data_IF_848937028192
#
_entry.id   IF_848937028192
#
_cell.length_a   1.000
_cell.length_b   1.000
_cell.length_c   1.000
_cell.angle_alpha   90.00
_cell.angle_beta   90.00
_cell.angle_gamma   90.00
#
_symmetry.space_group_name_H-M   'P 1'
#
loop_
_entity.id
_entity.type
_entity.pdbx_description
1 polymer ?
#
# COMPACT_ATOMS: atom_id res chain seq x y z
N UNK A 1 11.93 -23.07 12.64
CA UNK A 1 10.61 -23.72 12.22
C UNK A 1 8.94 -22.76 12.55
N UNK A 2 8.13 -22.74 11.78
CA UNK A 2 6.85 -21.48 11.47
C UNK A 2 6.16 -22.19 13.03
N UNK A 3 5.58 -20.98 13.89
CA UNK A 3 4.71 -20.96 14.45
C UNK A 3 3.72 -20.96 13.79
N UNK A 4 2.29 -22.36 13.89
CA UNK A 4 1.32 -22.16 13.32
C UNK A 4 0.25 -21.46 14.06
N UNK A 5 -0.06 -19.88 13.54
CA UNK A 5 -0.85 -18.95 14.11
C UNK A 5 -1.98 -20.05 13.78
N UNK A 6 -2.67 -20.75 14.45
CA UNK A 6 -4.45 -21.73 14.49
C UNK A 6 -4.88 -20.08 14.40
N UNK A 7 -6.05 -20.14 13.61
CA UNK A 7 -6.99 -19.54 13.39
C UNK A 7 -8.36 -20.18 13.71
N UNK A 8 -9.23 -19.85 14.72
CA UNK A 8 -10.28 -21.00 14.93
C UNK A 8 -11.05 -20.00 14.37
N UNK A 9 -12.32 -20.31 13.55
CA UNK A 9 -13.59 -19.38 13.23
C UNK A 9 -14.89 -20.25 13.89
N UNK A 10 -15.40 -18.84 14.59
CA UNK A 10 -17.18 -19.40 15.02
C UNK A 10 -17.63 -18.46 14.60
N UNK A 11 -18.51 -18.49 13.49
CA UNK A 11 -19.34 -17.64 12.55
C UNK A 11 -21.05 -17.76 13.18
N UNK A 12 -20.88 -16.54 14.24
CA UNK A 12 -22.03 -16.74 14.93
C UNK A 12 -23.24 -15.40 14.37
N UNK A 13 -24.02 -15.92 14.09
CA UNK A 13 -25.43 -15.18 13.54
C UNK A 13 -25.54 -13.56 14.55
N UNK A 14 -25.73 -12.48 14.09
CA UNK A 14 -25.97 -11.33 14.79
C UNK A 14 -27.54 -10.72 14.35
N UNK A 15 -28.52 -11.35 14.61
CA UNK A 15 -29.78 -10.64 14.48
C UNK A 15 -29.83 -9.06 14.99
N UNK A 16 -30.14 -8.68 13.95
CA UNK A 16 -31.43 -7.80 13.32
C UNK A 16 -30.77 -7.31 12.18
N UNK A 17 -29.67 -7.21 11.48
CA UNK A 17 -29.80 -6.18 10.78
C UNK A 17 -29.01 -6.50 8.92
N UNK A 18 -28.97 -7.92 9.33
CA UNK A 18 -28.37 -8.69 8.43
C UNK A 18 -26.66 -8.23 8.19
N UNK A 19 -25.67 -7.88 9.35
CA UNK A 19 -24.48 -7.90 9.53
C UNK A 19 -23.81 -8.84 10.09
N UNK A 20 -23.34 -9.05 8.78
CA UNK A 20 -21.85 -10.77 9.55
C UNK A 20 -21.26 -10.46 10.57
N UNK A 21 -20.86 -10.51 11.83
CA UNK A 21 -19.67 -10.45 12.66
C UNK A 21 -19.00 -11.33 12.66
N UNK A 22 -17.58 -11.35 12.64
CA UNK A 22 -16.88 -12.54 12.21
C UNK A 22 -15.85 -11.92 13.71
N UNK A 23 -16.05 -13.31 14.46
CA UNK A 23 -15.18 -13.63 15.59
C UNK A 23 -13.52 -14.36 15.62
N UNK A 24 -12.77 -13.59 15.26
CA UNK A 24 -11.20 -13.94 15.15
C UNK A 24 -10.79 -14.45 16.26
N UNK A 25 -11.03 -15.48 17.28
CA UNK A 25 -10.01 -15.93 18.36
C UNK A 25 -8.33 -16.40 17.67
N UNK A 26 -7.45 -15.51 18.03
CA UNK A 26 -5.85 -16.33 17.56
C UNK A 26 -5.37 -16.58 18.55
N UNK A 27 -5.02 -17.88 18.40
CA UNK A 27 -4.53 -18.83 19.73
C UNK A 27 -3.12 -18.66 18.96
N UNK A 28 -2.08 -18.23 20.04
CA UNK A 28 -0.38 -19.11 19.99
C UNK A 28 0.06 -19.72 21.00
N UNK A 29 0.09 -20.78 20.05
CA UNK A 29 0.42 -22.06 21.17
C UNK A 29 1.97 -21.95 21.22
N UNK A 30 2.97 -21.73 22.12
CA UNK A 30 3.86 -21.91 22.70
C UNK A 30 3.97 -23.67 22.88
N UNK A 31 4.51 -24.28 22.55
CA UNK A 31 4.94 -25.46 22.63
C UNK A 31 7.03 -25.76 23.63
N UNK A 32 6.52 -25.10 24.57
CA UNK A 32 7.71 -24.87 25.78
C UNK A 32 6.38 -25.92 26.88
N UNK A 33 6.56 -27.12 27.03
CA UNK A 33 6.66 -27.50 28.45
C UNK A 33 7.57 -27.22 29.53
N UNK A 34 7.09 -26.70 30.30
CA UNK A 34 7.55 -26.66 31.62
C UNK A 34 8.18 -28.11 32.19
N UNK A 35 9.47 -28.28 32.85
CA UNK A 35 9.88 -29.08 33.63
C UNK A 35 9.00 -29.84 34.51
N UNK A 36 7.29 -29.03 34.58
CA UNK A 36 6.29 -29.78 35.89
C UNK A 36 5.30 -30.40 35.52
N UNK A 37 5.23 -30.28 33.59
CA UNK A 37 4.06 -31.04 33.00
C UNK A 37 2.87 -29.72 33.03
N UNK A 38 3.11 -28.45 33.18
CA UNK A 38 2.02 -27.71 33.01
C UNK A 38 2.77 -26.80 32.15
N UNK A 39 1.16 -26.65 31.20
CA UNK A 39 1.15 -25.70 30.02
C UNK A 39 1.34 -24.00 29.98
N UNK A 40 1.96 -23.25 29.66
CA UNK A 40 2.49 -21.92 29.99
C UNK A 40 1.27 -21.50 29.00
N UNK A 41 0.42 -20.51 30.27
CA UNK A 41 -0.32 -19.57 29.12
C UNK A 41 -0.98 -19.51 28.08
N UNK A 42 -2.42 -19.93 27.99
CA UNK A 42 -3.13 -19.83 26.30
C UNK A 42 -3.60 -18.16 26.57
N UNK A 43 -2.88 -17.10 26.39
CA UNK A 43 -3.44 -15.93 26.03
C UNK A 43 -4.29 -16.10 24.74
N UNK A 44 -5.45 -16.14 24.75
CA UNK A 44 -6.79 -15.80 24.31
C UNK A 44 -7.25 -14.54 23.67
N UNK A 45 -6.86 -13.90 22.87
CA UNK A 45 -6.90 -12.45 22.31
C UNK A 45 -8.92 -12.69 21.89
N UNK A 46 -9.48 -12.32 22.48
CA UNK A 46 -11.12 -11.99 22.06
C UNK A 46 -11.18 -10.68 21.35
N UNK A 47 -10.61 -10.30 19.84
CA UNK A 47 -11.09 -9.41 19.23
C UNK A 47 -12.21 -9.06 18.82
N UNK A 48 -12.92 -8.72 19.72
CA UNK A 48 -14.29 -7.72 19.66
C UNK A 48 -14.26 -6.64 18.39
N UNK A 49 -14.47 -7.21 16.90
CA UNK A 49 -14.42 -5.95 16.07
C UNK A 49 -15.62 -6.16 15.71
N UNK A 50 -16.81 -5.00 15.91
CA UNK A 50 -17.78 -4.83 15.58
C UNK A 50 -18.16 -4.56 13.81
N UNK A 51 -18.60 -5.58 12.67
CA UNK A 51 -19.09 -5.66 11.23
C UNK A 51 -17.77 -5.08 10.76
N UNK A 52 -16.55 -5.14 10.89
CA UNK A 52 -15.51 -5.37 9.70
C UNK A 52 -14.83 -6.40 9.07
N UNK A 53 -14.89 -6.74 7.89
CA UNK A 53 -14.21 -7.71 7.60
C UNK A 53 -12.42 -7.72 7.92
N UNK A 54 -12.34 -9.20 8.45
CA UNK A 54 -10.68 -8.76 8.90
C UNK A 54 -9.89 -9.98 7.66
N UNK A 55 -10.72 -10.58 7.16
CA UNK A 55 -10.47 -11.15 6.36
C UNK A 55 -10.55 -10.90 4.71
N UNK A 56 -10.15 -11.42 3.52
CA UNK A 56 -10.63 -11.26 2.12
C UNK A 56 -11.33 -12.91 1.88
N UNK A 57 -12.08 -12.63 0.60
CA UNK A 57 -12.66 -14.11 0.27
C UNK A 57 -11.32 -15.08 0.00
N UNK A 58 -9.97 -14.34 -0.24
CA UNK A 58 -8.89 -15.47 -0.12
C UNK A 58 -8.42 -15.53 0.69
N UNK A 59 -8.81 -15.63 1.90
CA UNK A 59 -8.29 -15.87 3.08
C UNK A 59 -6.58 -15.13 3.84
N UNK A 60 -6.34 -13.53 2.75
CA UNK A 60 -5.77 -12.54 3.10
C UNK A 60 -6.10 -11.95 4.73
N UNK A 61 -5.50 -11.19 5.51
CA UNK A 61 -5.25 -10.30 6.03
C UNK A 61 -5.85 -8.87 5.71
N UNK A 62 -6.92 -8.79 6.53
CA UNK A 62 -7.17 -7.20 5.43
C UNK A 62 -7.38 -5.95 6.75
N UNK A 63 -6.32 -5.35 7.15
CA UNK A 63 -5.43 -4.67 8.43
C UNK A 63 -6.31 -3.40 8.72
N UNK A 64 -6.56 -3.44 9.93
CA UNK A 64 -7.59 -2.36 10.07
C UNK A 64 -6.74 -1.84 11.44
N UNK A 65 -7.29 -0.80 12.42
CA UNK A 65 -6.49 -0.75 13.61
C UNK A 65 -7.20 -1.32 14.46
N UNK A 66 -6.95 -2.22 15.33
CA UNK A 66 -6.51 -3.11 16.12
C UNK A 66 -6.93 -4.91 16.01
N UNK A 67 -6.52 -4.82 14.60
CA UNK A 67 -6.48 -6.46 14.04
C UNK A 67 -4.82 -6.81 14.60
N UNK A 68 -4.03 -6.20 14.77
CA UNK A 68 -2.14 -6.82 15.12
C UNK A 68 -1.83 -5.91 16.10
N UNK A 69 -0.61 -6.66 16.63
CA UNK A 69 -0.02 -6.32 18.00
C UNK A 69 1.05 -5.76 16.97
N UNK A 70 1.35 -4.43 17.40
CA UNK A 70 2.56 -3.46 16.83
C UNK A 70 3.74 -4.10 17.11
N UNK A 71 3.92 -4.30 18.54
CA UNK A 71 4.98 -4.46 19.02
C UNK A 71 5.66 -6.47 18.49
N UNK A 72 4.65 -7.07 18.75
CA UNK A 72 5.03 -8.49 18.24
C UNK A 72 5.36 -8.04 16.86
N UNK A 73 4.35 -7.95 15.97
CA UNK A 73 4.97 -7.79 14.63
C UNK A 73 6.50 -6.63 14.27
N UNK A 74 6.62 -5.91 15.05
CA UNK A 74 7.65 -4.92 14.76
C UNK A 74 9.03 -6.16 15.50
N UNK A 75 9.01 -6.63 16.30
CA UNK A 75 9.98 -7.80 16.90
C UNK A 75 9.54 -8.83 15.78
N UNK A 76 8.53 -9.88 15.58
CA UNK A 76 9.40 -10.51 14.40
C UNK A 76 10.02 -9.61 13.03
N UNK A 77 9.72 -8.43 12.66
CA UNK A 77 10.22 -8.38 11.51
C UNK A 77 11.61 -7.52 11.16
N UNK A 78 11.71 -7.15 12.65
CA UNK A 78 12.89 -6.56 13.08
C UNK A 78 13.92 -7.27 13.36
N UNK A 79 13.66 -8.66 13.69
CA UNK A 79 14.85 -10.03 13.54
C UNK A 79 14.79 -10.31 12.29
N UNK A 80 14.22 -10.38 11.23
CA UNK A 80 14.72 -10.34 10.18
C UNK A 80 15.33 -9.14 8.97
N UNK A 81 15.83 -8.26 9.95
CA UNK A 81 16.41 -7.22 9.42
C UNK A 81 15.95 -6.58 7.25
N UNK A 82 14.66 -6.22 7.50
CA UNK A 82 14.16 -6.30 6.07
C UNK A 82 15.14 -4.82 6.12
N UNK A 83 15.24 -4.78 4.48
CA UNK A 83 15.78 -3.36 3.59
C UNK A 83 14.94 -2.89 2.88
N UNK A 84 14.19 -1.60 3.09
CA UNK A 84 13.52 -1.42 2.55
C UNK A 84 13.67 -0.33 1.75
N UNK A 85 12.80 -0.35 0.03
CA UNK A 85 12.84 0.66 -0.69
C UNK A 85 11.52 1.47 -0.82
N UNK A 86 11.65 2.96 -0.94
CA UNK A 86 10.52 3.55 -1.06
C UNK A 86 10.35 4.24 -2.28
N UNK A 87 9.54 3.85 -3.03
CA UNK A 87 9.91 5.06 -4.85
C UNK A 87 8.68 6.34 -4.55
N UNK A 88 8.93 6.94 -4.94
CA UNK A 88 8.95 8.23 -4.59
C UNK A 88 9.19 9.33 -6.28
N UNK A 89 7.64 9.83 -6.78
CA UNK A 89 8.25 10.13 -8.06
C UNK A 89 7.35 11.45 -7.73
N UNK A 90 8.61 12.51 -7.82
CA UNK A 90 8.08 14.19 -7.74
C UNK A 90 9.13 15.17 -8.66
N UNK A 91 7.97 15.29 -9.63
CA UNK A 91 8.65 15.87 -11.04
C UNK A 91 7.55 17.20 -11.18
N UNK A 92 8.46 18.31 -11.75
CA UNK A 92 8.25 20.06 -11.28
C UNK A 92 7.86 20.45 -9.95
N UNK A 93 6.29 20.57 -10.09
CA UNK A 93 6.06 21.61 -9.03
C UNK A 93 5.61 20.43 -7.65
N UNK A 94 5.79 19.16 -7.75
CA UNK A 94 5.25 17.92 -6.79
C UNK A 94 6.71 18.01 -6.05
N UNK A 95 7.93 18.48 -6.39
CA UNK A 95 9.15 18.83 -5.44
C UNK A 95 8.67 19.24 -4.18
N UNK A 96 7.97 20.38 -3.80
CA UNK A 96 7.41 20.99 -2.57
C UNK A 96 6.83 20.07 -1.72
N UNK A 97 6.15 18.79 -2.23
CA UNK A 97 5.49 18.11 -1.15
C UNK A 97 7.00 17.01 -0.58
N UNK A 98 7.88 17.02 -1.01
CA UNK A 98 8.80 16.04 -0.60
C UNK A 98 9.15 16.32 0.77
N UNK A 99 9.25 17.59 1.53
CA UNK A 99 9.67 18.02 2.63
C UNK A 99 8.46 17.42 3.78
N UNK A 100 7.44 17.66 3.46
CA UNK A 100 6.25 16.99 4.39
C UNK A 100 5.93 15.67 4.06
N UNK A 101 6.22 15.15 3.33
CA UNK A 101 6.52 13.53 3.00
C UNK A 101 7.64 13.22 3.74
N UNK A 102 8.80 13.11 3.35
CA UNK A 102 9.66 12.69 4.41
C UNK A 102 9.94 13.30 5.62
N UNK A 103 9.31 14.33 6.18
CA UNK A 103 9.77 15.01 7.44
C UNK A 103 8.53 13.66 8.21
N UNK A 104 7.66 13.60 7.76
CA UNK A 104 6.22 13.00 8.35
C UNK A 104 6.81 11.06 8.39
N UNK A 105 7.03 10.45 7.35
CA UNK A 105 7.59 9.37 6.92
C UNK A 105 8.57 8.82 7.81
N UNK A 106 9.99 10.06 8.84
CA UNK A 106 10.60 9.86 9.84
C UNK A 106 10.16 9.34 10.92
N UNK A 107 8.90 9.99 10.72
CA UNK A 107 8.03 9.91 12.66
C UNK A 107 7.02 8.95 12.62
N UNK A 108 6.66 8.45 11.34
CA UNK A 108 5.72 7.55 11.41
C UNK A 108 5.49 5.93 10.56
N UNK A 109 6.68 6.18 9.49
CA UNK A 109 6.80 5.28 8.62
C UNK A 109 7.99 4.33 8.43
N UNK A 110 7.78 2.95 9.27
CA UNK A 110 8.77 1.82 9.66
C UNK A 110 10.02 2.22 10.74
N UNK A 111 9.35 3.39 11.53
CA UNK A 111 10.55 3.36 12.66
C UNK A 111 11.33 2.14 13.04
N UNK A 112 12.61 2.76 13.00
CA UNK A 112 13.75 2.05 13.69
C UNK A 112 13.92 0.61 12.45
N UNK A 113 13.66 0.97 11.07
CA UNK A 113 13.60 -0.21 9.87
C UNK A 113 14.82 0.38 9.09
N UNK A 114 15.44 -0.58 8.35
CA UNK A 114 16.55 -0.03 7.09
C UNK A 114 15.54 0.36 5.70
N UNK A 115 15.66 1.75 5.76
CA UNK A 115 14.73 2.54 4.72
C UNK A 115 15.90 3.57 3.68
N UNK A 116 15.57 2.89 2.07
CA UNK A 116 16.49 3.73 1.67
C UNK A 116 14.79 4.74 0.60
N UNK A 117 15.02 5.44 0.39
CA UNK A 117 13.78 6.78 -0.19
C UNK A 117 14.86 6.62 -1.59
N UNK A 118 14.10 6.31 -2.76
CA UNK A 118 14.01 6.45 -4.25
C UNK A 118 13.78 7.84 -4.63
N UNK A 119 14.15 8.65 -4.64
CA UNK A 119 13.10 10.32 -5.02
C UNK A 119 13.79 10.15 -6.81
N UNK A 120 12.43 10.10 -7.66
CA UNK A 120 12.68 10.15 -8.89
C UNK A 120 12.29 11.60 -8.98
N UNK A 121 13.15 12.85 -9.47
CA UNK A 121 12.84 14.13 -9.80
C UNK A 121 13.79 14.51 -11.08
N UNK A 122 12.96 15.61 -11.78
CA UNK A 122 13.91 16.52 -12.45
C UNK A 122 14.55 17.44 -12.33
N UNK A 123 14.55 18.28 -10.92
CA UNK A 123 15.16 18.88 -9.62
C UNK A 123 15.69 18.15 -8.39
N UNK A 124 17.15 17.87 -9.09
CA UNK A 124 17.45 17.62 -7.49
C UNK A 124 17.86 18.63 -6.55
N UNK A 125 17.70 19.73 -6.71
CA UNK A 125 18.35 20.80 -5.41
C UNK A 125 16.99 21.05 -4.63
N UNK A 126 15.91 20.88 -5.47
CA UNK A 126 14.57 20.65 -4.51
C UNK A 126 14.47 19.97 -3.71
N UNK A 127 15.59 18.57 -3.60
CA UNK A 127 15.28 17.51 -2.78
C UNK A 127 15.65 18.27 -1.53
N UNK A 128 14.94 17.92 -0.12
CA UNK A 128 15.08 18.67 0.76
C UNK A 128 15.83 17.95 1.64
N UNK A 129 17.15 18.23 2.61
CA UNK A 129 18.36 17.93 3.33
C UNK A 129 17.41 18.33 4.81
N UNK A 130 17.30 16.78 5.02
CA UNK A 130 16.46 16.28 6.64
C UNK A 130 17.40 15.62 7.55
N UNK A 131 17.10 15.54 8.65
CA UNK A 131 17.31 14.86 9.50
C UNK A 131 17.20 12.98 9.34
N UNK A 132 17.67 11.76 8.80
CA UNK A 132 17.33 11.06 8.95
C UNK A 132 17.90 10.13 9.86
N UNK A 133 16.56 8.72 10.26
CA UNK A 133 16.99 8.18 11.38
C UNK A 133 18.45 6.88 10.89
N UNK A 134 18.53 6.20 12.28
CA UNK A 134 19.58 5.24 11.59
C UNK A 134 19.31 4.04 10.77
N UNK A 135 20.28 4.35 10.16
CA UNK A 135 20.00 3.13 9.11
C UNK A 135 19.06 3.53 7.33
N UNK A 136 18.44 4.85 7.82
CA UNK A 136 18.05 5.60 6.99
C UNK A 136 18.34 6.42 6.15
N UNK A 137 18.40 6.62 4.55
CA UNK A 137 18.70 7.31 3.46
C UNK A 137 17.74 7.34 2.57
N UNK A 138 18.57 8.89 1.83
CA UNK A 138 17.93 9.46 0.69
C UNK A 138 18.69 9.17 -0.62
N UNK A 139 17.92 8.50 -1.53
CA UNK A 139 19.13 8.16 -3.26
C UNK A 139 17.94 9.37 -4.53
N UNK A 140 18.56 10.09 -4.82
CA UNK A 140 17.89 10.71 -6.02
C UNK A 140 18.29 10.41 -7.48
N UNK A 141 17.36 10.05 -7.71
CA UNK A 141 17.61 9.27 -9.18
C UNK A 141 16.89 10.24 -10.25
N UNK A 142 17.79 10.98 -10.88
CA UNK A 142 17.39 11.74 -12.18
C UNK A 142 16.29 11.25 -13.31
N UNK A 143 15.03 12.00 -13.45
CA UNK A 143 14.55 11.75 -14.47
C UNK A 143 14.34 13.33 -15.60
N UNK A 144 13.68 12.82 -16.66
CA UNK A 144 13.57 14.09 -17.50
C UNK A 144 12.08 14.58 -17.25
N UNK A 145 11.99 16.05 -17.16
CA UNK A 145 10.83 16.97 -17.13
C UNK A 145 10.13 16.36 -18.15
N UNK A 146 8.64 16.10 -17.85
CA UNK A 146 7.80 15.95 -18.75
C UNK A 146 6.67 17.23 -18.78
N UNK A 147 6.15 17.34 -20.71
CA UNK A 147 4.76 17.94 -20.72
C UNK A 147 3.38 17.89 -20.23
N UNK A 148 3.21 16.30 -20.23
CA UNK A 148 1.81 15.91 -19.75
C UNK A 148 2.38 15.60 -17.93
N UNK A 149 1.07 15.90 -17.46
CA UNK A 149 1.26 14.90 -16.44
C UNK A 149 1.12 13.74 -16.18
N UNK A 150 -0.15 13.22 -17.64
CA UNK A 150 -0.48 11.90 -17.30
C UNK A 150 1.03 11.21 -18.04
N UNK A 151 1.79 11.64 -18.69
CA UNK A 151 3.24 11.33 -19.04
C UNK A 151 4.16 10.87 -17.89
N UNK A 152 3.81 11.84 -16.67
CA UNK A 152 4.53 11.69 -15.36
C UNK A 152 4.14 10.64 -14.70
N UNK A 153 2.95 10.20 -14.39
CA UNK A 153 2.51 9.08 -14.35
C UNK A 153 2.55 8.03 -14.55
N UNK A 154 2.85 7.50 -15.83
CA UNK A 154 2.80 6.23 -17.01
C UNK A 154 4.58 5.80 -16.59
N UNK A 155 5.17 6.93 -16.88
CA UNK A 155 6.64 7.07 -16.78
C UNK A 155 7.21 6.87 -15.01
N UNK A 156 6.10 6.41 -14.36
CA UNK A 156 6.54 6.16 -12.77
C UNK A 156 7.09 4.65 -12.41
N UNK A 157 5.84 3.95 -13.74
CA UNK A 157 6.54 2.51 -13.64
C UNK A 157 7.52 2.06 -14.83
N UNK A 158 7.84 2.83 -15.60
CA UNK A 158 9.10 2.79 -16.40
C UNK A 158 10.09 3.03 -15.85
N UNK A 159 10.57 4.09 -15.05
CA UNK A 159 11.87 4.52 -14.26
C UNK A 159 11.63 3.89 -13.15
N UNK A 160 10.82 3.50 -12.26
CA UNK A 160 10.59 2.60 -11.31
C UNK A 160 10.92 1.05 -11.79
N UNK A 161 10.73 0.48 -12.90
CA UNK A 161 11.38 -0.41 -13.50
C UNK A 161 12.84 -0.72 -13.80
N UNK A 162 13.42 0.14 -14.53
CA UNK A 162 14.47 0.72 -14.73
C UNK A 162 15.40 0.86 -13.66
N UNK A 163 15.20 1.55 -12.49
CA UNK A 163 15.77 1.53 -11.12
C UNK A 163 16.08 0.23 -10.32
N UNK A 164 14.69 -0.48 -10.54
CA UNK A 164 14.86 -1.75 -10.17
C UNK A 164 16.07 -2.66 -10.53
N UNK A 165 15.70 -2.58 -11.90
CA UNK A 165 16.88 -3.46 -12.64
C UNK A 165 18.17 -2.96 -12.18
N UNK A 166 18.28 -1.86 -12.42
CA UNK A 166 20.19 -1.05 -12.46
C UNK A 166 20.72 -1.18 -10.88
N UNK A 167 19.68 -1.00 -9.62
CA UNK A 167 20.44 -0.53 -8.87
C UNK A 167 19.17 -1.09 -7.03
N UNK A 168 17.79 -0.88 -7.06
CA UNK A 168 17.51 -1.00 -6.14
C UNK A 168 17.48 -2.53 -5.59
N UNK A 169 17.29 -3.65 -6.30
CA UNK A 169 17.20 -4.92 -6.56
C UNK A 169 18.54 -5.98 -5.79
N UNK A 170 19.37 -4.73 -5.61
CA UNK A 170 20.79 -4.77 -4.69
C UNK A 170 20.56 -4.46 -3.38
N UNK A 171 20.19 -3.45 -3.44
CA UNK A 171 19.84 -2.41 -2.09
C UNK A 171 18.41 -3.03 -1.15
N UNK A 172 17.89 -3.65 -1.97
CA UNK A 172 16.39 -4.00 -0.80
C UNK A 172 15.55 -5.03 -0.93
N UNK A 173 14.80 -5.71 0.11
CA UNK A 173 14.07 -6.81 0.09
C UNK A 173 12.62 -6.40 0.05
N UNK A 174 12.26 -5.44 0.09
CA UNK A 174 10.82 -4.64 0.27
C UNK A 174 10.79 -3.62 -0.58
N UNK A 175 9.77 -3.56 -1.37
CA UNK A 175 9.45 -2.16 -2.16
C UNK A 175 8.59 -1.67 -2.16
N UNK A 176 7.76 -0.28 -1.35
CA UNK A 176 6.79 0.67 -1.59
C UNK A 176 6.87 1.42 -2.55
N UNK A 177 5.49 1.48 -3.23
CA UNK A 177 5.55 2.95 -4.25
C UNK A 177 4.53 3.44 -3.83
N UNK A 178 5.08 4.86 -3.73
CA UNK A 178 4.03 5.76 -3.00
C UNK A 178 3.96 7.01 -3.69
N UNK A 179 2.73 7.53 -3.44
CA UNK A 179 2.28 9.34 -3.88
C UNK A 179 2.65 10.16 -2.91
N UNK A 180 3.82 11.24 -3.49
CA UNK A 180 4.91 12.54 -2.78
C UNK A 180 3.63 13.71 -2.52
N UNK A 181 2.79 13.54 -2.89
CA UNK A 181 1.46 14.37 -2.04
C UNK A 181 0.81 13.87 -1.22
N UNK A 182 1.33 13.09 -0.18
CA UNK A 182 0.72 12.67 0.89
C UNK A 182 1.73 12.85 2.05
N UNK A 183 0.91 12.96 3.32
CA UNK A 183 1.77 13.03 4.66
C UNK A 183 1.33 12.00 5.80
N UNK A 184 2.18 11.70 6.59
CA UNK A 184 2.07 10.39 7.56
C UNK A 184 1.21 11.09 8.85
N UNK A 185 0.79 10.48 9.63
CA UNK A 185 -0.32 10.87 10.82
C UNK A 185 0.35 10.57 11.92
N UNK A 186 0.38 8.87 11.74
CA UNK A 186 -0.23 8.45 12.51
C UNK A 186 1.20 6.81 11.66
N UNK A 187 1.02 5.71 13.18
CA UNK A 187 2.15 4.66 12.77
C UNK A 187 1.61 4.02 11.49
N UNK A 188 3.26 3.43 10.86
CA UNK A 188 2.50 3.11 9.48
C UNK A 188 3.66 1.71 9.39
N UNK A 189 3.53 0.80 9.87
CA UNK A 189 4.54 0.02 10.52
C UNK A 189 4.65 -1.61 9.50
N UNK A 190 5.69 -2.45 10.48
CA UNK A 190 5.87 -3.98 9.88
C UNK A 190 4.46 -4.87 9.57
N UNK A 191 3.08 -3.96 10.00
CA UNK A 191 2.07 -4.99 10.02
C UNK A 191 1.41 -4.34 8.46
N UNK A 192 2.67 -3.59 7.77
CA UNK A 192 1.95 -3.05 6.40
C UNK A 192 2.81 -4.27 5.59
N UNK A 193 3.79 -4.67 5.95
CA UNK A 193 4.60 -5.68 5.12
C UNK A 193 3.99 -7.34 4.74
N UNK A 194 4.13 -7.66 3.84
CA UNK A 194 3.59 -8.74 3.11
C UNK A 194 4.32 -9.01 1.88
N UNK A 195 4.48 -10.40 0.62
CA UNK A 195 4.87 -10.82 -0.08
C UNK A 195 3.88 -9.97 -1.22
N UNK A 196 2.63 -9.36 -0.89
CA UNK A 196 2.35 -8.40 -1.88
C UNK A 196 0.72 -7.81 -1.03
N UNK A 197 1.19 -6.02 -0.87
CA UNK A 197 0.36 -5.25 0.06
C UNK A 197 -0.05 -4.55 -1.03
N UNK A 198 -1.71 -4.41 -1.15
CA UNK A 198 -2.48 -3.50 -1.29
C UNK A 198 -3.74 -2.70 -0.57
N UNK A 199 -3.79 -1.07 -0.77
CA UNK A 199 -4.69 -0.68 0.22
C UNK A 199 -5.86 -0.67 -0.50
N UNK A 200 -6.90 -0.77 -0.44
CA UNK A 200 -8.66 -0.04 -0.23
C UNK A 200 -8.64 1.11 -0.67
N UNK A 201 -9.08 1.61 -1.77
CA UNK A 201 -9.21 2.75 -2.38
C UNK A 201 -10.37 3.89 -1.24
N UNK A 202 -10.10 4.82 -0.56
CA UNK A 202 -11.09 5.53 0.38
C UNK A 202 -12.62 5.81 0.25
N UNK A 203 -12.54 5.73 -1.63
CA UNK A 203 -14.32 6.50 -1.57
C UNK A 203 -15.20 5.43 -2.64
N UNK A 204 -13.97 3.71 -2.17
CA UNK A 204 -14.94 2.92 -3.21
C UNK A 204 -14.79 1.25 -1.90
N UNK A 205 -13.86 1.65 -0.60
CA UNK A 205 -14.66 0.04 -0.12
C UNK A 205 -15.52 -0.33 0.79
N UNK A 206 -16.66 0.88 0.61
CA UNK A 206 -18.18 0.74 1.06
C UNK A 206 -19.04 0.63 0.24
N UNK A 207 -18.28 0.43 -1.44
CA UNK A 207 -19.38 0.29 -2.73
C UNK A 207 -18.86 -1.37 -3.07
N UNK A 208 -19.89 -1.52 -3.61
CA UNK A 208 -20.74 -2.53 -4.21
C UNK A 208 -19.47 -2.12 -6.01
N UNK A 209 -19.21 -3.61 -6.72
CA UNK A 209 -17.93 -3.86 -7.43
C UNK A 209 -18.86 -3.01 -9.00
N UNK A 210 -19.94 -3.20 -8.81
CA UNK A 210 -20.55 -2.00 -10.00
C UNK A 210 -20.36 -0.38 -10.18
N UNK A 211 -19.80 0.23 -8.81
CA UNK A 211 -19.64 1.09 -8.85
C UNK A 211 -17.93 1.18 -8.81
N UNK A 212 -17.20 0.44 -8.87
CA UNK A 212 -15.76 0.67 -9.23
C UNK A 212 -15.56 1.49 -10.36
N UNK A 213 -15.00 2.41 -10.64
CA UNK A 213 -14.45 2.73 -11.93
C UNK A 213 -13.41 2.15 -12.61
N UNK A 214 -13.34 0.67 -12.51
CA UNK A 214 -12.81 0.30 -13.53
C UNK A 214 -12.51 0.39 -15.03
N UNK A 215 -11.38 0.27 -15.61
CA UNK A 215 -11.65 0.39 -16.90
C UNK A 215 -12.54 -0.56 -17.85
N UNK A 216 -13.54 -0.32 -18.21
CA UNK A 216 -15.09 -1.36 -18.87
C UNK A 216 -15.16 -0.73 -20.42
N UNK A 217 -13.26 -0.64 -20.99
CA UNK A 217 -13.19 -0.34 -22.59
C UNK A 217 -12.58 -1.99 -22.91
N UNK A 218 -12.93 -2.59 -22.95
CA UNK A 218 -12.80 -4.25 -23.50
C UNK A 218 -11.58 -4.21 -24.48
N UNK A 219 -11.17 -3.01 -25.52
CA UNK A 219 -10.16 -2.78 -26.07
C UNK A 219 -8.86 -2.43 -25.12
N UNK A 220 -9.03 -2.08 -23.91
CA UNK A 220 -8.02 -1.67 -22.93
C UNK A 220 -7.49 -3.17 -22.59
N UNK A 221 -6.00 -3.37 -22.43
CA UNK A 221 -5.14 -3.73 -21.65
C UNK A 221 -5.81 -3.65 -19.95
N UNK A 222 -6.31 -2.67 -19.35
CA UNK A 222 -6.95 -2.44 -17.99
C UNK A 222 -7.99 -3.08 -17.59
N UNK A 223 -8.98 -3.80 -19.13
CA UNK A 223 -10.14 -3.75 -19.13
C UNK A 223 -10.44 -5.03 -17.74
N UNK A 224 -11.38 -4.60 -16.88
CA UNK A 224 -12.14 -5.51 -16.11
C UNK A 224 -13.38 -5.88 -16.49
N UNK A 225 -14.62 -6.72 -16.26
CA UNK A 225 -15.80 -7.17 -16.61
C UNK A 225 -16.75 -7.12 -15.52
N UNK A 226 -18.02 -6.08 -16.05
CA UNK A 226 -18.88 -5.53 -15.28
C UNK A 226 -19.08 -6.41 -13.25
N UNK A 227 -19.10 -7.97 -14.08
CA UNK A 227 -19.10 -8.55 -13.43
C UNK A 227 -18.30 -9.37 -12.28
N UNK A 228 -17.00 -9.18 -12.32
CA UNK A 228 -16.00 -9.27 -11.80
C UNK A 228 -15.54 -8.24 -10.84
N UNK A 229 -14.44 -8.35 -10.07
CA UNK A 229 -13.58 -7.54 -9.28
C UNK A 229 -14.01 -7.55 -8.06
N UNK A 230 -13.15 -7.46 -6.78
CA UNK A 230 -13.04 -8.20 -5.58
C UNK A 230 -13.36 -6.81 -4.37
N UNK A 231 -12.25 -5.48 -4.68
CA UNK A 231 -11.87 -4.10 -4.35
C UNK A 231 -11.72 -3.54 -5.09
N UNK A 232 -11.29 -2.09 -5.10
CA UNK A 232 -10.90 -1.12 -5.69
C UNK A 232 -9.94 -0.93 -4.93
N UNK A 233 -8.50 -0.82 -5.40
CA UNK A 233 -7.23 -0.85 -4.62
C UNK A 233 -6.40 0.61 -5.56
N UNK A 234 -5.90 1.29 -4.39
CA UNK A 234 -5.33 2.42 -4.93
C UNK A 234 -3.98 2.59 -5.77
N UNK A 235 -3.94 3.24 -6.44
CA UNK A 235 -1.80 3.33 -6.96
C UNK A 235 -1.11 4.02 -5.89
N UNK A 236 -1.43 4.90 -5.21
CA UNK A 236 -0.94 6.01 -4.39
C UNK A 236 0.04 5.63 -3.24
N UNK A 237 -0.82 4.12 -2.92
CA UNK A 237 0.30 3.18 -2.05
C UNK A 237 -0.29 1.93 -1.92
N UNK A 238 1.31 1.30 -2.26
CA UNK A 238 1.08 -0.30 -2.34
C UNK A 238 2.79 -0.58 -2.13
N UNK A 239 3.00 -2.40 -1.73
CA UNK A 239 4.60 -2.49 -1.49
C UNK A 239 4.07 -4.03 -1.10
N UNK A 240 5.73 -4.49 -1.04
CA UNK A 240 5.66 -6.05 -1.11
C UNK A 240 7.15 -6.60 -0.99
N UNK A 241 7.22 -7.76 -1.07
CA UNK A 241 8.65 -7.92 -1.57
C UNK A 241 8.87 -7.48 -2.67
N UNK A 242 10.28 -7.44 -3.04
CA UNK A 242 10.85 -6.51 -4.36
C UNK A 242 10.58 -7.36 -5.48
N UNK A 243 10.93 -8.69 -5.53
CA UNK A 243 10.49 -9.53 -6.99
C UNK A 243 9.51 -9.44 -7.60
N UNK A 244 8.42 -9.30 -6.62
CA UNK A 244 6.32 -9.26 -6.21
C UNK A 244 6.42 -8.29 -7.29
N UNK A 245 6.47 -6.58 -6.55
CA UNK A 245 6.56 -5.71 -6.75
C UNK A 245 7.16 -5.26 -7.99
N UNK A 246 8.75 -5.72 -8.41
CA UNK A 246 8.81 -5.75 -9.89
C UNK A 246 7.75 -6.36 -10.72
N UNK A 247 8.02 -7.55 -10.81
CA UNK A 247 6.22 -8.22 -11.36
C UNK A 247 5.13 -7.35 -12.01
N UNK A 248 4.71 -6.68 -10.62
CA UNK A 248 3.90 -5.92 -10.80
C UNK A 248 3.79 -4.54 -11.50
N UNK A 249 5.07 -3.64 -10.96
CA UNK A 249 5.46 -2.39 -11.62
C UNK A 249 5.58 -2.72 -13.28
N UNK A 250 6.35 -3.67 -13.77
CA UNK A 250 6.25 -4.06 -15.17
C UNK A 250 5.67 -4.63 -16.14
N UNK A 251 4.49 -4.92 -15.43
CA UNK A 251 3.54 -5.29 -15.88
C UNK A 251 2.16 -4.29 -16.15
N UNK A 252 1.97 -3.56 -15.21
CA UNK A 252 1.43 -1.89 -15.16
C UNK A 252 2.10 -1.25 -16.85
N UNK A 253 3.78 -1.29 -16.28
CA UNK A 253 4.57 -0.70 -17.85
C UNK A 253 3.80 -0.99 -18.82
N UNK A 254 4.08 -2.69 -19.01
CA UNK A 254 4.05 -3.37 -20.25
C UNK A 254 2.36 -2.87 -20.77
N UNK A 255 1.61 -3.02 -19.85
CA UNK A 255 0.41 -3.17 -20.77
C UNK A 255 -0.15 -1.58 -21.00
N UNK A 256 0.56 -0.71 -20.52
CA UNK A 256 0.08 0.80 -20.82
C UNK A 256 0.73 1.32 -21.78
N UNK A 257 1.93 0.86 -22.10
CA UNK A 257 2.62 0.78 -23.48
C UNK A 257 1.92 0.03 -24.79
N UNK A 258 1.21 -1.08 -24.56
CA UNK A 258 0.34 -2.00 -25.22
C UNK A 258 -0.89 -0.95 -25.60
N UNK A 259 -1.42 -0.20 -24.92
CA UNK A 259 -2.79 0.67 -24.46
C UNK A 259 -2.17 1.66 -25.64
N UNK A 260 -0.99 2.20 -24.91
CA UNK A 260 -0.97 3.68 -25.84
C UNK A 260 -0.18 3.59 -27.30
N UNK A 261 0.13 2.28 -27.63
CA UNK A 261 0.25 2.00 -29.74
C UNK A 261 -0.70 2.02 -30.20
N UNK A 262 -2.17 1.34 -29.51
CA UNK A 262 -3.22 1.83 -29.68
C UNK A 262 -4.44 2.72 -29.65
N UNK A 263 -3.84 3.67 -29.00
CA UNK A 263 -4.31 5.01 -28.71
C UNK A 263 -5.54 5.15 -27.54
N UNK A 264 -4.92 4.02 -27.03
CA UNK A 264 -6.10 3.98 -25.59
C UNK A 264 -4.86 4.61 -24.32
N UNK A 265 -5.19 5.23 -23.56
CA UNK A 265 -5.34 5.86 -22.16
C UNK A 265 -6.49 5.19 -21.41
N UNK A 266 -5.77 3.92 -20.19
CA UNK A 266 -6.92 3.79 -19.31
C UNK A 266 -7.52 4.60 -18.34
N UNK A 267 -8.75 4.31 -17.98
CA UNK A 267 -9.65 5.72 -17.44
C UNK A 267 -8.48 5.91 -16.38
N UNK A 268 -8.27 5.90 -14.94
CA UNK A 268 -7.43 5.97 -14.01
C UNK A 268 -6.03 5.54 -14.43
N UNK A 269 -5.13 5.48 -15.64
CA UNK A 269 -4.02 5.27 -15.56
C UNK A 269 -3.57 4.24 -15.27
N UNK A 270 -2.54 4.35 -14.35
CA UNK A 270 -1.66 2.71 -13.97
C UNK A 270 -2.43 2.10 -12.97
N UNK A 271 -3.29 3.24 -11.82
CA UNK A 271 -4.41 2.45 -11.45
C UNK A 271 -5.56 1.56 -11.70
N UNK A 272 -6.11 1.65 -13.05
CA UNK A 272 -6.63 0.93 -14.23
C UNK A 272 -5.64 -0.89 -14.27
N UNK A 273 -4.63 -0.22 -14.44
CA UNK A 273 -3.87 -1.90 -14.94
C UNK A 273 -3.33 -2.29 -13.52
N UNK A 274 -3.04 -1.59 -12.49
CA UNK A 274 -2.75 -2.26 -10.96
C UNK A 274 -3.77 -2.70 -10.45
N UNK A 275 -5.49 -2.30 -10.62
CA UNK A 275 -6.59 -3.13 -10.09
C UNK A 275 -6.57 -4.27 -10.99
N UNK A 276 -6.54 -4.84 -12.44
CA UNK A 276 -6.13 -5.23 -12.73
C UNK A 276 -5.35 -6.54 -12.79
N UNK A 277 -3.95 -6.33 -12.41
CA UNK A 277 -3.26 -7.26 -11.97
C UNK A 277 -3.44 -8.09 -10.64
N UNK A 278 -3.56 -6.71 -9.60
CA UNK A 278 -4.07 -7.64 -8.47
C UNK A 278 -5.59 -8.40 -8.40
N UNK A 279 -6.49 -8.54 -9.52
CA UNK A 279 -8.02 -9.07 -9.66
C UNK A 279 -7.22 -10.72 -9.76
N UNK A 280 -5.83 -10.53 -10.87
CA UNK A 280 -5.97 -11.85 -11.46
C UNK A 280 -4.54 -12.74 -10.09
N UNK A 281 -3.86 -11.56 -9.99
CA UNK A 281 -3.02 -11.72 -8.77
C UNK A 281 -3.15 -11.42 -7.32
N UNK A 282 -3.77 -12.19 -6.72
CA UNK A 282 -4.65 -11.78 -5.27
C UNK A 282 -3.22 -11.57 -3.97
N UNK A 283 -3.46 -9.82 -4.05
CA UNK A 283 -2.60 -9.31 -2.90
C UNK A 283 -2.44 -10.26 -1.23
N UNK A 284 -1.78 -10.72 -0.85
CA UNK A 284 -1.54 -11.73 0.42
C UNK A 284 -2.07 -10.90 1.64
N UNK A 285 -2.33 -9.61 1.37
CA UNK A 285 -2.43 -8.56 2.63
C UNK A 285 -2.82 -7.34 1.89
N UNK A 286 -4.34 -6.75 2.59
CA UNK A 286 -5.12 -5.85 1.88
C UNK A 286 -4.86 -4.77 3.01
N UNK A 287 -4.62 -3.54 3.14
CA UNK A 287 -4.91 -2.38 4.11
C UNK A 287 -5.49 -1.50 4.00
N UNK A 288 -6.66 -1.33 5.21
CA UNK A 288 -7.69 -0.97 5.23
C UNK A 288 -7.43 0.92 4.51
N UNK A 289 -8.50 1.79 4.01
CA UNK A 289 -8.37 2.97 3.90
C UNK A 289 -7.30 3.79 5.09
N UNK A 290 -7.02 3.33 6.17
CA UNK A 290 -6.36 3.94 6.90
C UNK A 290 -5.19 4.14 6.88
N UNK A 291 -4.68 3.11 6.23
CA UNK A 291 -3.10 3.27 5.21
C UNK A 291 -3.32 4.19 4.18
N UNK A 292 -4.71 5.07 3.46
CA UNK A 292 -4.30 5.92 2.33
C UNK A 292 -5.78 6.59 2.31
N UNK A 293 -5.91 7.47 3.00
CA UNK A 293 -7.14 9.00 3.17
C UNK A 293 -6.69 9.73 2.31
N UNK A 294 -7.26 11.02 2.59
CA UNK A 294 -7.64 12.51 1.82
C UNK A 294 -7.68 13.49 2.79
N UNK A 295 -7.30 14.32 2.85
CA UNK A 295 -7.66 15.88 3.54
C UNK A 295 -8.72 16.61 2.64
N UNK A 296 -9.14 15.84 1.97
CA UNK A 296 -10.62 16.65 1.15
C UNK A 296 -11.73 15.52 1.69
N UNK A 297 -11.31 14.50 2.33
CA UNK A 297 -13.04 13.79 2.98
C UNK A 297 -13.50 13.51 4.51
N UNK A 298 -14.08 13.87 4.62
CA UNK A 298 -14.59 13.92 6.29
C UNK A 298 -14.16 12.64 6.90
N UNK A 299 -13.60 12.06 7.79
CA UNK A 299 -12.94 10.72 8.31
C UNK A 299 -14.28 10.73 9.22
N UNK A 300 -15.15 9.00 8.90
CA UNK A 300 -15.83 8.50 9.19
C UNK A 300 -15.64 7.66 10.47
N UNK A 301 -16.42 7.11 10.78
CA UNK A 301 -16.16 6.35 12.42
C UNK A 301 -15.75 4.96 12.20
N UNK A 302 -15.63 4.10 11.59
CA UNK A 302 -15.20 2.86 11.04
C UNK A 302 -13.62 3.40 10.81
N UNK A 303 -13.51 4.38 10.23
CA UNK A 303 -11.54 4.99 9.88
C UNK A 303 -10.82 5.44 11.36
N UNK A 304 -10.68 4.49 12.25
CA UNK A 304 -10.27 4.33 13.86
C UNK A 304 -9.09 5.47 13.82
N UNK A 305 -8.11 5.35 12.53
CA UNK A 305 -6.96 6.30 12.74
C UNK A 305 -6.96 6.54 11.26
N UNK A 306 -6.16 7.89 10.95
CA UNK A 306 -5.75 7.87 9.89
C UNK A 306 -3.73 7.98 9.81
N UNK A 307 -3.95 6.83 9.16
CA UNK A 307 -2.07 6.97 9.30
C UNK A 307 -1.16 7.48 8.34
N UNK A 308 -1.95 7.85 6.76
CA UNK A 308 -1.08 8.98 6.03
C UNK A 308 -2.38 8.94 5.13
N UNK A 309 -2.22 10.21 4.52
CA UNK A 309 -3.13 11.10 3.95
C UNK A 309 -2.97 11.88 2.82
N UNK A 310 -3.42 12.03 1.46
CA UNK A 310 -3.34 12.83 0.23
C UNK A 310 -3.65 14.59 0.63
N UNK A 311 -2.56 15.35 0.52
CA UNK A 311 -3.12 16.69 0.58
C UNK A 311 -3.95 17.38 -0.25
N UNK A 312 -4.95 18.06 0.26
CA UNK A 312 -5.14 18.95 -0.56
C UNK A 312 -4.31 20.13 -1.20
N UNK A 313 -4.83 20.13 -3.00
CA UNK A 313 -3.69 20.99 -3.53
C UNK A 313 -4.58 21.31 -4.67
N UNK A 314 -4.12 22.58 -5.14
CA UNK A 314 -5.24 22.97 -6.21
C UNK A 314 -4.37 22.24 -7.42
N UNK A 315 -5.30 21.57 -8.16
CA UNK A 315 -4.33 20.68 -9.54
C UNK A 315 -3.89 21.52 -10.56
N UNK A 316 -4.77 22.49 -10.66
CA UNK A 316 -4.17 23.70 -11.88
C UNK A 316 -3.19 24.14 -11.60
N UNK A 317 -2.86 24.35 -10.62
CA UNK A 317 -1.26 25.01 -10.10
C UNK A 317 -0.26 23.95 -10.37
N UNK A 318 -0.28 22.68 -9.44
CA UNK A 318 0.93 21.60 -9.50
C UNK A 318 0.65 20.57 -10.23
N UNK A 319 -0.42 20.25 -11.75
CA UNK A 319 0.18 19.85 -12.70
C UNK A 319 0.61 20.56 -14.02
N UNK A 320 2.02 19.96 -14.61
CA UNK A 320 1.70 20.22 -15.92
C UNK A 320 0.73 20.38 -16.61
N UNK A 321 -0.17 21.68 -17.62
CA UNK A 321 -1.26 21.59 -18.17
C UNK A 321 -2.31 22.09 -17.73
N UNK A 322 -2.31 21.59 -16.63
CA UNK A 322 -3.79 21.54 -16.09
C UNK A 322 -5.03 20.88 -16.30
N UNK A 323 -4.72 19.31 -16.09
CA UNK A 323 -5.25 18.19 -16.25
C UNK A 323 -6.20 18.29 -15.28
N UNK A 324 -7.71 18.01 -15.19
CA UNK A 324 -8.77 18.00 -13.80
C UNK A 324 -8.35 16.63 -13.03
#
# INVERSE_FOLDING_TARGET
LLHILVIKHSLNHCDTDNKWCQIIKVQTSKNMKRKDGRSLFDTCVEIRLWCMLVLTNWNAPLVWEGTFDPVVIDAIYKRLDPRLAVVVLAVGKYTRFLKGFLESAEKYFLVDFRVTYYIFTDNKQDVPKIELGTGRKITVLDVPSATRWQDVVLSRMKWATIAIDNQIRNEADYLFMMDVDSVFHSRFGAESLSPLSAVLHRGYYKKYRNYFPYERRGTSKAYIPPDEGDYYYTAAVWGGYLEEMYKLVKYCYVQSEEDAKNNIEAVWQEESYLNRYLLYNKPTKVLSPEYLWSDYDQVPADIRVVRISQLVKNYAEVRPNGGQ
#
